data_IF_336764226449
#
_entry.id   IF_336764226449
#
_cell.length_a   1.000
_cell.length_b   1.000
_cell.length_c   1.000
_cell.angle_alpha   90.00
_cell.angle_beta   90.00
_cell.angle_gamma   90.00
#
_symmetry.space_group_name_H-M   'P 1'
#
loop_
_entity.id
_entity.type
_entity.pdbx_description
1 polymer ?
#
# COMPACT_ATOMS: atom_id res chain seq x y z
N UNK A 1 -17.48 -19.17 -25.43
CA UNK A 1 -16.56 -18.88 -24.19
C UNK A 1 -15.41 -19.60 -24.67
N UNK A 2 -14.35 -18.64 -24.87
CA UNK A 2 -13.21 -19.60 -25.64
C UNK A 2 -12.64 -20.08 -24.26
N UNK A 3 -12.06 -21.54 -24.38
CA UNK A 3 -11.18 -22.15 -23.50
C UNK A 3 -9.64 -21.06 -23.26
N UNK A 4 -9.46 -20.70 -22.18
CA UNK A 4 -8.53 -20.29 -21.63
C UNK A 4 -6.90 -21.50 -21.46
N UNK A 5 -6.20 -21.62 -22.66
CA UNK A 5 -5.26 -22.85 -22.50
C UNK A 5 -3.79 -22.53 -22.05
N UNK A 6 -4.39 -22.75 -20.43
CA UNK A 6 -3.29 -22.91 -19.54
C UNK A 6 -2.33 -24.03 -19.46
N UNK A 7 -1.12 -23.63 -20.82
CA UNK A 7 -0.05 -24.87 -20.69
C UNK A 7 0.43 -24.56 -19.31
N UNK A 8 0.66 -25.36 -18.36
CA UNK A 8 1.30 -26.01 -17.43
C UNK A 8 2.56 -26.43 -17.93
N UNK A 9 2.98 -25.83 -17.92
CA UNK A 9 4.79 -26.27 -18.17
C UNK A 9 5.38 -27.31 -16.88
N UNK A 10 5.06 -28.54 -16.82
CA UNK A 10 5.76 -29.24 -16.68
C UNK A 10 7.62 -29.09 -15.74
N UNK A 11 7.55 -28.94 -14.77
CA UNK A 11 9.14 -29.11 -14.12
C UNK A 11 10.08 -30.40 -14.63
N UNK A 12 10.92 -30.05 -15.19
CA UNK A 12 11.83 -31.38 -15.22
C UNK A 12 13.08 -30.67 -15.60
N UNK A 13 13.97 -30.66 -14.54
CA UNK A 13 15.25 -30.02 -14.21
C UNK A 13 15.75 -28.75 -14.01
N UNK A 14 15.65 -28.38 -12.72
CA UNK A 14 16.88 -27.49 -12.05
C UNK A 14 17.45 -26.75 -12.99
N UNK A 15 16.70 -25.88 -13.52
CA UNK A 15 17.51 -24.23 -14.24
C UNK A 15 16.21 -23.36 -14.52
N UNK A 16 15.70 -22.62 -13.53
CA UNK A 16 14.87 -21.58 -13.33
C UNK A 16 15.95 -20.46 -14.84
N UNK A 17 15.45 -21.29 -16.19
CA UNK A 17 15.51 -20.32 -17.25
C UNK A 17 14.22 -19.57 -17.17
N UNK A 18 14.76 -17.99 -16.59
CA UNK A 18 13.67 -17.03 -16.83
C UNK A 18 14.13 -16.79 -18.55
N UNK A 19 12.78 -16.94 -18.88
CA UNK A 19 13.33 -16.52 -20.59
C UNK A 19 12.87 -15.00 -20.42
N UNK A 20 14.24 -14.34 -20.42
CA UNK A 20 13.86 -13.05 -20.86
C UNK A 20 13.31 -13.04 -22.25
N UNK A 21 12.58 -12.25 -21.96
CA UNK A 21 11.56 -12.05 -23.09
C UNK A 21 12.29 -10.41 -23.77
N UNK A 22 12.79 -11.10 -24.89
CA UNK A 22 13.36 -9.09 -25.26
C UNK A 22 12.22 -8.67 -25.95
N UNK A 23 11.14 -8.43 -25.10
CA UNK A 23 9.66 -7.60 -25.51
C UNK A 23 9.70 -6.53 -24.64
N UNK A 24 9.77 -5.20 -26.12
CA UNK A 24 9.84 -4.12 -25.75
C UNK A 24 9.06 -3.79 -24.43
N UNK A 25 9.96 -3.09 -23.45
CA UNK A 25 9.26 -2.52 -21.85
C UNK A 25 8.02 -2.27 -21.90
N UNK A 26 7.76 -1.08 -23.08
CA UNK A 26 6.60 -0.51 -23.69
C UNK A 26 5.18 -1.12 -24.39
N UNK A 27 5.76 -2.57 -24.63
CA UNK A 27 4.15 -3.45 -24.82
C UNK A 27 3.84 -4.22 -23.45
N UNK A 28 5.04 -4.23 -22.67
CA UNK A 28 4.13 -4.89 -21.49
C UNK A 28 3.32 -3.71 -20.27
N UNK A 29 3.29 -2.94 -20.66
CA UNK A 29 2.86 -1.69 -19.90
C UNK A 29 1.34 -1.70 -19.66
N UNK A 30 0.64 -1.54 -18.82
CA UNK A 30 -1.06 -1.14 -19.22
C UNK A 30 -1.32 0.04 -19.09
N UNK A 31 -0.76 0.54 -20.34
CA UNK A 31 -1.47 2.33 -20.91
C UNK A 31 -2.93 2.44 -20.53
N UNK A 32 -3.91 1.74 -20.32
CA UNK A 32 -5.35 1.83 -19.97
C UNK A 32 -5.33 2.54 -18.45
N UNK A 33 -4.81 1.76 -17.68
CA UNK A 33 -4.40 2.08 -16.35
C UNK A 33 -3.62 3.42 -15.78
N UNK A 34 -2.68 3.16 -16.74
CA UNK A 34 -1.39 4.44 -16.67
C UNK A 34 -2.41 5.66 -16.53
N UNK A 35 -3.22 5.76 -17.88
CA UNK A 35 -4.28 6.97 -18.27
C UNK A 35 -5.54 7.26 -17.39
N UNK A 36 -5.93 6.42 -16.60
CA UNK A 36 -7.08 6.55 -16.01
C UNK A 36 -6.29 6.86 -14.38
N UNK A 37 -5.04 6.55 -14.09
CA UNK A 37 -4.08 7.31 -12.79
C UNK A 37 -3.94 8.45 -13.26
N UNK A 38 -3.54 9.25 -14.62
CA UNK A 38 -3.46 10.44 -14.75
C UNK A 38 -4.58 11.28 -14.92
N UNK A 39 -5.51 10.82 -15.18
CA UNK A 39 -6.77 11.22 -15.46
C UNK A 39 -7.42 11.50 -13.77
N UNK A 40 -7.07 10.93 -13.18
CA UNK A 40 -7.55 10.81 -11.40
C UNK A 40 -6.38 12.05 -10.76
N UNK A 41 -5.91 11.70 -11.18
CA UNK A 41 -4.66 12.68 -10.20
C UNK A 41 -4.77 14.48 -10.90
N UNK A 42 -4.82 14.31 -12.14
CA UNK A 42 -5.14 15.56 -13.01
C UNK A 42 -6.62 16.41 -12.36
N UNK A 43 -7.69 15.18 -12.40
CA UNK A 43 -9.25 15.73 -11.83
C UNK A 43 -8.87 16.10 -9.93
N UNK A 44 -7.79 15.33 -9.19
CA UNK A 44 -7.39 15.90 -7.78
C UNK A 44 -6.63 16.90 -7.66
N UNK A 45 -6.05 17.96 -8.82
CA UNK A 45 -5.32 18.67 -8.43
C UNK A 45 -6.51 19.59 -8.98
N UNK A 46 -7.26 19.55 -10.04
CA UNK A 46 -8.33 20.59 -9.88
C UNK A 46 -9.24 20.78 -8.86
N UNK A 47 -9.70 19.88 -7.94
CA UNK A 47 -10.38 19.81 -7.08
C UNK A 47 -9.85 20.50 -5.62
N UNK A 48 -8.35 20.58 -5.86
CA UNK A 48 -7.57 21.20 -5.15
C UNK A 48 -7.09 22.42 -5.07
N UNK A 49 -6.80 22.91 -6.35
CA UNK A 49 -7.30 24.27 -7.27
C UNK A 49 -8.72 25.20 -6.61
N UNK A 50 -10.13 23.98 -6.75
CA UNK A 50 -11.16 24.78 -6.15
C UNK A 50 -11.58 25.10 -4.95
N UNK A 51 -11.10 24.00 -4.24
CA UNK A 51 -11.16 24.07 -2.77
C UNK A 51 -10.14 25.61 -2.12
N UNK A 52 -9.40 25.78 -2.75
CA UNK A 52 -8.04 27.03 -2.52
C UNK A 52 -8.57 27.92 -3.44
N UNK A 53 -9.61 28.14 -3.91
CA UNK A 53 -9.67 29.41 -4.67
C UNK A 53 -9.88 30.44 -3.85
N UNK A 54 -9.55 31.66 -3.63
CA UNK A 54 -10.24 32.36 -2.62
C UNK A 54 -9.96 34.00 -3.68
N UNK A 55 -11.15 34.60 -3.81
CA UNK A 55 -11.41 35.61 -5.04
C UNK A 55 -10.74 36.87 -4.47
N UNK A 56 -9.87 36.74 -5.90
CA UNK A 56 -8.46 37.60 -5.88
C UNK A 56 -6.92 37.32 -6.11
N UNK A 57 -6.51 35.95 -6.10
CA UNK A 57 -5.35 35.52 -5.91
C UNK A 57 -5.30 34.34 -7.56
N UNK A 58 -5.11 35.06 -8.47
CA UNK A 58 -5.04 34.06 -9.90
C UNK A 58 -3.55 33.51 -9.97
N UNK A 59 -2.77 33.50 -9.14
CA UNK A 59 -1.60 32.51 -8.80
C UNK A 59 -1.62 31.14 -8.51
N UNK A 60 -2.51 30.11 -9.17
CA UNK A 60 -2.40 28.75 -9.29
C UNK A 60 -1.16 28.19 -9.61
N UNK A 61 -0.27 28.86 -9.99
CA UNK A 61 0.94 28.01 -10.01
C UNK A 61 2.15 28.61 -9.35
N UNK A 62 1.28 29.43 -8.12
CA UNK A 62 2.47 29.89 -7.09
C UNK A 62 2.54 28.70 -5.98
N UNK A 63 4.34 29.18 -5.96
CA UNK A 63 5.01 27.53 -5.16
C UNK A 63 4.55 28.33 -3.78
N UNK A 64 3.90 29.03 -2.85
CA UNK A 64 3.21 29.27 -1.94
C UNK A 64 2.07 28.75 -1.74
N UNK A 65 0.92 28.70 -2.93
CA UNK A 65 0.04 28.20 -3.07
C UNK A 65 -0.36 26.55 -2.76
N UNK A 66 -1.54 26.52 -1.97
CA UNK A 66 -1.56 24.76 -1.58
C UNK A 66 -1.71 24.33 -3.07
N UNK A 67 -2.27 24.69 -4.06
CA UNK A 67 -2.24 24.35 -5.39
C UNK A 67 -1.04 23.70 -6.43
N UNK A 68 -0.01 24.97 -6.32
CA UNK A 68 1.41 24.96 -6.87
C UNK A 68 2.50 23.90 -6.16
N UNK A 69 1.68 24.00 -4.65
CA UNK A 69 2.73 22.86 -3.55
C UNK A 69 2.58 21.60 -4.17
N UNK A 70 1.22 21.02 -4.50
CA UNK A 70 0.31 19.89 -5.14
C UNK A 70 1.09 19.33 -6.37
N UNK A 71 1.76 20.84 -7.19
CA UNK A 71 1.91 20.03 -8.59
C UNK A 71 3.85 19.95 -8.72
N UNK A 72 4.07 20.19 -7.43
CA UNK A 72 5.77 19.94 -7.15
C UNK A 72 5.52 18.29 -6.31
N UNK A 73 4.53 17.74 -5.54
CA UNK A 73 4.67 16.55 -5.43
C UNK A 73 3.94 15.95 -5.85
N UNK A 74 2.98 15.94 -7.19
CA UNK A 74 3.01 15.11 -8.05
C UNK A 74 4.06 14.90 -9.28
N UNK A 75 4.67 16.40 -9.73
CA UNK A 75 6.15 15.90 -10.28
C UNK A 75 7.03 14.86 -9.34
N UNK A 76 7.06 14.79 -8.11
CA UNK A 76 8.08 14.14 -7.77
C UNK A 76 7.82 12.57 -7.58
N UNK A 77 6.43 12.46 -6.62
CA UNK A 77 5.66 11.12 -7.33
C UNK A 77 5.46 10.48 -8.57
N UNK A 78 5.67 11.14 -9.96
CA UNK A 78 5.79 10.80 -11.18
C UNK A 78 7.08 10.23 -11.02
N UNK A 79 7.66 10.93 -10.52
CA UNK A 79 8.89 10.31 -11.04
C UNK A 79 9.85 9.24 -10.21
N UNK A 80 9.19 9.33 -8.81
CA UNK A 80 9.68 8.46 -8.08
C UNK A 80 9.16 6.71 -8.06
N UNK A 81 7.89 7.15 -9.15
CA UNK A 81 6.96 5.66 -9.58
C UNK A 81 7.74 5.49 -10.90
N UNK A 82 8.08 5.63 -11.72
CA UNK A 82 9.22 5.66 -12.79
C UNK A 82 10.41 5.12 -12.01
N UNK A 83 11.18 5.50 -11.56
CA UNK A 83 12.25 5.00 -10.56
C UNK A 83 11.64 3.42 -10.31
N UNK A 84 10.73 3.29 -9.26
CA UNK A 84 9.72 2.31 -8.74
C UNK A 84 9.78 0.89 -9.42
N UNK A 85 9.53 1.52 -10.49
CA UNK A 85 9.14 0.27 -12.29
C UNK A 85 10.25 0.28 -12.64
N UNK A 86 11.30 0.76 -12.70
CA UNK A 86 12.61 0.20 -13.43
C UNK A 86 13.48 -0.88 -11.96
N UNK A 87 12.82 -1.19 -11.04
CA UNK A 87 13.88 -1.85 -10.05
C UNK A 87 13.68 -3.10 -10.48
N UNK A 88 14.15 -4.12 -10.12
CA UNK A 88 14.27 -5.72 -10.52
C UNK A 88 12.95 -6.11 -9.41
N UNK A 89 12.24 -7.15 -9.73
CA UNK A 89 11.34 -7.85 -8.57
C UNK A 89 12.48 -8.29 -7.70
N UNK A 90 13.12 -8.94 -7.78
CA UNK A 90 14.53 -9.48 -6.56
C UNK A 90 14.87 -8.40 -5.61
N UNK A 91 15.03 -7.12 -6.22
CA UNK A 91 15.10 -6.41 -4.65
C UNK A 91 14.04 -5.85 -4.20
N UNK A 92 12.55 -6.02 -4.77
CA UNK A 92 11.48 -5.99 -3.69
C UNK A 92 11.49 -7.23 -2.79
N UNK A 93 11.45 -8.39 -3.46
CA UNK A 93 11.48 -9.44 -2.77
C UNK A 93 12.74 -9.86 -1.42
N UNK A 94 13.67 -8.91 -1.55
CA UNK A 94 15.15 -9.11 -0.61
C UNK A 94 15.06 -7.96 0.31
N UNK A 95 13.98 -7.14 0.09
CA UNK A 95 13.77 -5.82 0.88
C UNK A 95 12.36 -5.73 1.40
N UNK A 96 11.27 -6.75 0.99
CA UNK A 96 10.33 -6.76 1.89
C UNK A 96 10.48 -6.99 3.51
N UNK A 97 10.24 -8.24 3.78
CA UNK A 97 10.74 -8.08 5.76
C UNK A 97 11.26 -6.60 6.28
N UNK A 98 12.38 -6.59 5.52
CA UNK A 98 13.54 -5.77 5.83
C UNK A 98 12.38 -4.22 6.41
N UNK A 99 11.76 -3.59 4.99
CA UNK A 99 11.25 -2.57 4.97
C UNK A 99 10.18 -2.85 6.04
N UNK A 100 9.53 -3.97 6.01
CA UNK A 100 8.31 -4.41 6.87
C UNK A 100 8.70 -4.14 8.58
N UNK A 101 9.93 -5.09 8.69
CA UNK A 101 10.38 -4.50 10.50
C UNK A 101 10.85 -3.25 10.73
N UNK A 102 11.28 -2.41 9.91
CA UNK A 102 11.59 -1.08 9.77
C UNK A 102 10.71 -0.30 9.84
N UNK A 103 9.89 -0.22 9.31
CA UNK A 103 8.04 -0.07 9.33
C UNK A 103 7.73 0.02 10.41
N UNK A 104 7.65 -1.11 10.80
CA UNK A 104 6.68 -1.42 12.44
C UNK A 104 7.31 -1.14 13.66
N UNK A 105 8.93 -0.76 13.36
CA UNK A 105 9.72 -0.07 14.33
C UNK A 105 9.13 1.60 14.34
N UNK A 106 8.98 2.46 13.10
CA UNK A 106 8.60 3.46 12.81
C UNK A 106 7.55 3.72 13.84
N UNK A 107 6.11 2.62 13.08
CA UNK A 107 4.89 2.79 13.84
C UNK A 107 4.70 3.06 15.16
N UNK A 108 5.76 1.87 15.78
CA UNK A 108 5.71 1.99 17.27
C UNK A 108 6.56 3.39 18.04
N UNK A 109 7.28 4.28 17.22
CA UNK A 109 7.97 5.17 17.77
C UNK A 109 7.26 6.37 17.42
N UNK A 110 6.52 6.46 16.44
CA UNK A 110 5.95 7.68 16.21
C UNK A 110 4.98 7.96 17.24
N UNK A 111 4.18 7.61 17.92
CA UNK A 111 2.70 7.86 19.02
C UNK A 111 4.15 8.69 19.86
N UNK A 112 4.97 8.65 20.14
CA UNK A 112 6.36 9.20 20.97
C UNK A 112 6.86 10.23 20.34
N UNK A 113 7.20 10.40 19.45
CA UNK A 113 7.58 11.69 18.36
C UNK A 113 6.78 12.36 17.55
N UNK A 114 4.86 12.70 17.15
CA UNK A 114 4.11 12.83 16.75
C UNK A 114 3.89 13.92 17.52
N UNK A 115 3.23 15.29 17.21
CA UNK A 115 2.97 15.84 17.82
C UNK A 115 1.06 15.94 17.87
N UNK A 116 0.41 16.25 18.47
CA UNK A 116 -1.47 15.73 18.54
C UNK A 116 -1.87 17.09 17.83
N UNK A 117 -2.04 16.19 16.50
CA UNK A 117 -2.46 17.23 14.90
C UNK A 117 -4.00 16.18 15.48
N UNK A 118 -5.11 17.15 15.73
CA UNK A 118 -6.61 16.91 15.94
C UNK A 118 -6.94 15.67 16.53
N UNK A 119 -6.20 15.25 17.47
CA UNK A 119 -6.39 14.25 18.32
C UNK A 119 -5.96 12.62 17.86
N UNK A 120 -4.93 13.08 16.76
CA UNK A 120 -3.84 11.62 16.08
C UNK A 120 -2.62 12.57 16.87
N UNK A 121 -1.98 11.24 16.75
CA UNK A 121 -0.55 11.14 17.18
C UNK A 121 0.48 10.11 16.17
N UNK A 122 0.03 10.54 14.73
CA UNK A 122 0.11 9.65 13.66
C UNK A 122 0.78 10.55 12.50
N UNK A 123 1.24 12.03 12.82
CA UNK A 123 2.05 13.03 11.65
C UNK A 123 3.63 13.00 12.57
N UNK A 124 4.34 12.98 11.48
CA UNK A 124 6.16 13.37 11.89
C UNK A 124 6.18 14.55 11.17
N UNK A 125 6.32 15.81 11.95
CA UNK A 125 6.76 16.94 11.09
C UNK A 125 8.38 17.01 11.45
N UNK A 126 8.60 16.97 9.93
CA UNK A 126 9.73 17.88 9.45
C UNK A 126 10.16 19.20 9.11
N UNK A 127 9.57 20.33 9.27
CA UNK A 127 9.38 21.71 9.01
C UNK A 127 8.45 21.51 8.32
N UNK A 128 8.55 22.12 6.57
CA UNK A 128 7.93 22.30 6.19
C UNK A 128 6.77 20.98 5.73
N UNK A 129 7.31 19.87 5.63
CA UNK A 129 7.00 18.20 5.72
C UNK A 129 6.57 17.68 6.32
N UNK A 130 5.30 17.44 6.47
CA UNK A 130 4.17 16.37 7.27
C UNK A 130 4.45 15.03 6.87
N UNK A 131 4.79 14.03 7.33
CA UNK A 131 4.85 12.68 6.63
C UNK A 131 3.94 11.71 7.47
N UNK A 132 3.09 10.94 7.57
CA UNK A 132 2.23 10.06 8.10
C UNK A 132 2.57 8.36 7.89
N UNK A 133 3.69 8.14 8.64
CA UNK A 133 3.97 6.72 8.89
C UNK A 133 2.67 5.50 8.35
N UNK A 134 1.87 5.52 8.76
CA UNK A 134 0.83 4.80 8.33
C UNK A 134 0.39 4.59 6.99
N UNK A 135 0.85 5.52 6.05
CA UNK A 135 0.16 5.72 4.87
C UNK A 135 1.79 4.78 3.88
N UNK A 136 2.67 4.42 4.14
CA UNK A 136 3.75 3.73 3.60
C UNK A 136 3.84 2.17 4.02
N UNK A 137 3.08 2.21 5.71
CA UNK A 137 2.82 0.62 6.16
C UNK A 137 1.84 -0.03 5.45
N UNK A 138 1.23 0.47 4.59
CA UNK A 138 0.44 -0.35 3.58
C UNK A 138 0.75 -0.58 2.30
N UNK A 139 1.73 0.41 1.92
CA UNK A 139 2.27 -0.65 1.08
C UNK A 139 3.40 -1.68 1.09
N UNK A 140 3.80 -1.69 2.65
CA UNK A 140 5.24 -2.20 3.19
C UNK A 140 4.26 -3.72 3.39
N UNK A 141 3.21 -3.62 4.10
CA UNK A 141 2.34 -4.52 4.32
C UNK A 141 2.00 -5.05 3.07
N UNK A 142 1.78 -4.69 2.36
CA UNK A 142 1.34 -5.47 0.83
C UNK A 142 2.41 -5.97 0.35
N UNK A 143 3.60 -5.86 0.59
CA UNK A 143 4.74 -6.29 -0.35
C UNK A 143 5.49 -7.56 0.98
N UNK A 144 5.41 -7.40 2.53
CA UNK A 144 5.66 -8.31 3.33
C UNK A 144 4.00 -9.99 2.63
N UNK A 145 3.87 -9.14 2.86
CA UNK A 145 2.17 -10.26 2.32
C UNK A 145 2.60 -10.91 1.62
N UNK A 146 2.68 -10.50 -0.11
CA UNK A 146 3.03 -10.79 -1.41
C UNK A 146 4.59 -11.71 -0.91
N UNK A 147 5.45 -11.15 -0.39
CA UNK A 147 6.29 -12.29 -0.03
C UNK A 147 6.53 -13.28 0.41
N UNK A 148 5.36 -13.53 1.29
CA UNK A 148 4.80 -14.41 2.49
C UNK A 148 4.10 -15.48 1.43
N UNK A 149 3.09 -14.84 0.51
CA UNK A 149 2.48 -15.79 -0.53
C UNK A 149 3.11 -16.32 -1.45
N UNK A 150 4.66 -15.90 -1.95
CA UNK A 150 5.15 -16.59 -3.24
C UNK A 150 6.17 -17.44 -2.83
N UNK A 151 6.39 -18.42 -1.25
CA UNK A 151 6.91 -19.18 -0.61
C UNK A 151 6.03 -20.34 -1.07
N UNK A 152 7.39 -21.54 -1.70
CA UNK A 152 6.51 -22.95 -2.17
C UNK A 152 6.02 -23.47 -1.54
N UNK A 153 4.89 -23.88 -1.44
CA UNK A 153 4.04 -24.98 -0.61
C UNK A 153 3.43 -24.02 0.06
N UNK A 154 3.36 -22.39 -0.02
CA UNK A 154 2.25 -21.69 0.81
C UNK A 154 0.49 -22.15 0.50
N UNK A 155 0.02 -22.41 1.51
CA UNK A 155 -1.29 -22.43 1.42
C UNK A 155 -2.14 -21.83 2.58
N UNK A 156 -3.27 -21.20 2.21
CA UNK A 156 -4.02 -21.04 3.17
C UNK A 156 -4.90 -21.85 3.78
N UNK A 157 -4.90 -22.99 3.71
CA UNK A 157 -5.58 -23.64 4.23
C UNK A 157 -4.49 -24.52 5.39
N UNK A 158 -3.26 -24.28 5.52
CA UNK A 158 -2.80 -24.64 6.86
C UNK A 158 -2.93 -23.31 7.90
N UNK A 159 -3.24 -23.48 8.73
CA UNK A 159 -3.51 -23.05 9.95
C UNK A 159 -2.31 -21.76 10.45
N UNK A 160 -0.84 -22.47 10.42
CA UNK A 160 0.45 -21.67 10.25
C UNK A 160 0.22 -20.53 9.00
N UNK A 161 0.15 -21.19 8.03
CA UNK A 161 0.53 -20.06 7.21
C UNK A 161 -0.69 -18.76 6.91
N UNK A 162 -1.95 -19.40 7.25
CA UNK A 162 -3.10 -18.34 7.79
C UNK A 162 -2.76 -17.65 8.73
N UNK A 163 -2.15 -17.68 10.11
CA UNK A 163 -2.05 -17.27 11.37
C UNK A 163 -0.76 -16.33 11.03
N UNK A 164 -0.02 -16.46 10.24
CA UNK A 164 1.27 -15.47 9.94
C UNK A 164 0.88 -14.67 9.20
N UNK A 165 0.00 -14.75 7.67
CA UNK A 165 -0.32 -13.82 6.92
C UNK A 165 -1.48 -13.16 7.72
N UNK A 166 -2.31 -13.81 8.67
CA UNK A 166 -3.42 -12.14 9.87
C UNK A 166 -2.38 -11.65 10.69
N UNK A 167 -0.94 -11.90 10.85
CA UNK A 167 -0.35 -11.51 11.91
C UNK A 167 0.50 -10.51 10.92
N UNK A 168 0.45 -10.59 10.01
CA UNK A 168 1.44 -9.64 9.53
C UNK A 168 0.37 -8.33 8.48
N UNK A 169 -0.79 -8.54 9.07
CA UNK A 169 -2.15 -7.10 8.66
C UNK A 169 -2.54 -6.93 10.34
N UNK A 170 -2.41 -7.49 10.78
CA UNK A 170 -2.70 -7.19 12.38
C UNK A 170 -2.05 -6.51 13.22
N UNK A 171 -0.90 -6.16 12.93
CA UNK A 171 0.29 -6.15 13.52
C UNK A 171 0.09 -4.73 13.28
N UNK A 172 0.36 -3.97 12.24
CA UNK A 172 0.55 -2.73 11.76
C UNK A 172 -0.96 -1.87 12.13
N UNK A 173 -1.59 -2.71 12.00
CA UNK A 173 -3.25 -2.13 11.81
C UNK A 173 -3.53 -1.68 13.51
N UNK A 174 -2.82 -3.26 14.44
CA UNK A 174 -2.97 -2.59 16.00
C UNK A 174 -2.53 -1.23 16.17
N UNK A 175 -0.88 -0.95 15.80
CA UNK A 175 -0.61 0.11 16.35
C UNK A 175 -1.01 0.87 15.10
N UNK A 176 -1.29 1.32 14.26
CA UNK A 176 -1.94 2.27 14.12
C UNK A 176 -3.55 2.92 14.82
N UNK A 177 -4.13 2.17 14.97
CA UNK A 177 -5.38 1.86 15.83
C UNK A 177 -5.10 2.91 17.40
N UNK A 178 -3.77 2.46 18.07
CA UNK A 178 -2.79 2.84 19.17
C UNK A 178 -2.76 4.26 18.99
N UNK A 179 -2.52 4.88 17.49
CA UNK A 179 -1.99 6.27 17.20
C UNK A 179 -3.24 6.92 17.15
N UNK A 180 -4.83 6.51 17.13
CA UNK A 180 -5.93 7.19 17.21
C UNK A 180 -6.34 7.40 15.63
N UNK A 181 -5.76 6.64 14.81
CA UNK A 181 -5.56 6.75 13.15
C UNK A 181 -7.11 5.96 13.16
N UNK A 182 -7.90 5.79 12.78
CA UNK A 182 -9.13 4.73 12.72
C UNK A 182 -9.10 4.80 11.36
N UNK A 183 -9.70 5.83 10.54
CA UNK A 183 -9.26 5.91 8.82
C UNK A 183 -8.27 5.00 8.62
N UNK A 184 -7.08 5.43 8.47
CA UNK A 184 -5.68 4.71 7.86
C UNK A 184 -5.67 2.98 8.76
N UNK A 185 -6.37 2.49 10.01
CA UNK A 185 -6.49 1.37 10.23
C UNK A 185 -7.90 0.52 9.27
N UNK A 186 -8.88 1.06 9.19
CA UNK A 186 -10.00 0.72 8.20
C UNK A 186 -9.56 0.02 7.09
N UNK A 187 -8.27 0.54 6.12
CA UNK A 187 -8.23 0.24 5.00
C UNK A 187 -7.38 -1.22 4.83
N UNK A 188 -6.85 -1.30 5.97
CA UNK A 188 -6.19 -2.70 6.46
C UNK A 188 -6.98 -4.20 6.24
N UNK A 189 -8.48 -3.84 6.41
CA UNK A 189 -9.97 -4.41 5.98
C UNK A 189 -9.86 -5.40 4.55
N UNK A 190 -9.01 -4.27 3.24
CA UNK A 190 -8.47 -4.57 2.23
C UNK A 190 -8.01 -5.64 2.26
N UNK A 191 -6.97 -6.30 2.93
CA UNK A 191 -6.34 -7.24 2.52
C UNK A 191 -6.57 -8.98 3.45
N UNK A 192 -7.68 -8.29 3.83
CA UNK A 192 -8.62 -10.06 4.55
C UNK A 192 -9.19 -10.12 3.51
N UNK A 193 -10.08 -9.26 2.50
CA UNK A 193 -10.43 -9.95 1.05
C UNK A 193 -9.62 -10.45 0.14
N UNK A 194 -7.91 -10.35 -0.26
CA UNK A 194 -7.13 -10.53 -0.79
C UNK A 194 -6.67 -12.00 0.02
N UNK A 195 -6.56 -12.43 1.38
CA UNK A 195 -6.69 -13.79 1.97
C UNK A 195 -7.79 -14.63 1.62
N UNK A 196 -8.62 -13.91 1.60
CA UNK A 196 -9.85 -14.89 1.29
C UNK A 196 -10.17 -15.18 -0.08
N UNK A 197 -9.72 -14.22 -1.00
CA UNK A 197 -9.54 -14.93 -2.35
C UNK A 197 -8.29 -15.96 -2.73
N UNK A 198 -7.26 -15.74 -1.80
CA UNK A 198 -6.37 -17.22 -1.68
C UNK A 198 -6.46 -18.34 -1.01
N UNK A 199 -8.10 -18.57 -0.87
CA UNK A 199 -8.38 -19.85 0.03
C UNK A 199 -8.75 -19.78 1.21
N UNK A 200 -8.72 -18.39 2.04
CA UNK A 200 -9.08 -17.86 3.35
C UNK A 200 -10.47 -18.78 3.49
N UNK A 201 -10.33 -20.02 4.82
CA UNK A 201 -12.08 -19.48 4.80
C UNK A 201 -12.68 -18.70 5.85
N UNK A 202 -14.13 -18.22 4.65
CA UNK A 202 -14.73 -17.42 4.94
C UNK A 202 -14.99 -16.98 6.65
N UNK A 203 -15.22 -18.47 7.51
CA UNK A 203 -15.27 -17.98 9.00
C UNK A 203 -14.52 -17.45 9.64
N UNK A 204 -13.21 -17.15 9.20
CA UNK A 204 -12.48 -16.65 9.54
C UNK A 204 -12.29 -15.25 9.77
N UNK A 205 -12.60 -14.92 8.13
CA UNK A 205 -12.75 -13.52 7.79
C UNK A 205 -13.58 -12.95 8.45
N UNK A 206 -14.87 -13.63 8.45
CA UNK A 206 -16.33 -13.42 8.77
C UNK A 206 -15.86 -13.08 10.74
N UNK A 207 -15.01 -13.80 11.33
CA UNK A 207 -14.67 -13.48 13.03
C UNK A 207 -13.48 -12.54 13.22
N UNK A 208 -12.96 -12.04 12.26
CA UNK A 208 -12.14 -10.99 12.12
C UNK A 208 -12.22 -9.22 11.91
N UNK A 209 -13.12 -9.74 10.92
CA UNK A 209 -14.32 -8.29 10.51
C UNK A 209 -15.32 -7.91 12.21
N UNK A 210 -16.02 -9.13 12.76
CA UNK A 210 -16.52 -8.51 13.70
C UNK A 210 -15.82 -8.26 14.65
N UNK A 211 -13.98 -9.22 15.30
CA UNK A 211 -13.46 -8.69 16.15
C UNK A 211 -13.21 -7.16 15.94
N UNK A 212 -12.78 -6.78 14.64
CA UNK A 212 -12.20 -5.22 14.41
C UNK A 212 -13.76 -4.23 14.87
N UNK A 213 -14.27 -4.84 14.55
CA UNK A 213 -15.96 -3.59 14.57
C UNK A 213 -16.26 -3.80 16.51
N UNK A 214 -16.15 -4.76 16.90
CA UNK A 214 -16.09 -4.59 18.29
C UNK A 214 -15.27 -3.82 19.38
N UNK A 215 -13.72 -4.16 18.60
CA UNK A 215 -12.89 -3.33 19.76
C UNK A 215 -13.24 -1.94 19.15
N UNK A 216 -12.92 -1.72 17.91
CA UNK A 216 -13.38 -0.27 17.32
C UNK A 216 -14.88 0.79 18.18
N UNK A 217 -15.66 -0.13 17.99
CA UNK A 217 -16.90 0.46 18.87
C UNK A 217 -16.73 0.06 20.23
N UNK A 218 -16.32 -0.74 20.87
CA UNK A 218 -15.47 -0.78 22.47
C UNK A 218 -14.44 0.19 22.90
N UNK A 219 -13.72 1.01 21.86
CA UNK A 219 -13.25 1.79 22.59
C UNK A 219 -13.35 3.29 22.47
N UNK A 220 -14.72 3.47 21.70
CA UNK A 220 -15.33 4.67 22.00
C UNK A 220 -16.15 5.09 23.48
#
# INVERSE_FOLDING_TARGET
LPRVNSKRKIFKNGGLIMAYTNGNMLKSVDWITICIYLVLVIMGWFSVCGASYDYGELDFLSFETRAGKQLVWISCSLGLGFILLMLEDKLYDMFAYILYIGMMLLLFVTPFLAEDTKGSYSWLKFGPVSLQPAEFAKFVTALALAKLMNVYGFTMQKLSHSLSAVGIILLPMLLIILQREMGSALVYLSFFLVLYREGMPGSILFAGICAIVYFVVGIR
#
